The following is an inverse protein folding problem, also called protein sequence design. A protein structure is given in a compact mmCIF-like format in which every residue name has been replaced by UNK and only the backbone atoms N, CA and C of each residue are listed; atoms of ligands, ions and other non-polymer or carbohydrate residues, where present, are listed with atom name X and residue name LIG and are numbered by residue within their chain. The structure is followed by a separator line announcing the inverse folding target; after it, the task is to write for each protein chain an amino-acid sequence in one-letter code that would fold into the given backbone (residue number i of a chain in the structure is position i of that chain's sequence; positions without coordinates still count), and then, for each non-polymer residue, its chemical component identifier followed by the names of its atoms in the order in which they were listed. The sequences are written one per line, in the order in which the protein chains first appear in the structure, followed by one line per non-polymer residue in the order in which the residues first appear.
data_IF_775686675173
#
_entry.id   IF_775686675173
#
_cell.length_a   1.000
_cell.length_b   1.000
_cell.length_c   1.000
_cell.angle_alpha   90.00
_cell.angle_beta   90.00
_cell.angle_gamma   90.00
#
_symmetry.space_group_name_H-M   'P 1'
#
loop_
_entity.id
_entity.type
_entity.pdbx_description
1 polymer ?
#
# COMPACT_ATOMS: atom_id res chain seq x y z
N UNK A 1 -18.30 -6.70 -4.60
CA UNK A 1 -17.13 -5.54 -4.52
C UNK A 1 -16.65 -5.33 -6.06
N UNK A 2 -16.92 -3.92 -6.15
CA UNK A 2 -16.63 -3.71 -7.82
C UNK A 2 -15.02 -2.75 -7.10
N UNK A 3 -14.09 -3.64 -7.46
CA UNK A 3 -12.44 -3.80 -7.47
C UNK A 3 -12.08 -2.45 -8.55
N UNK A 4 -13.09 -1.07 -8.60
CA UNK A 4 -12.72 -0.50 -9.67
C UNK A 4 -11.01 -0.15 -9.59
N UNK A 5 -10.13 -1.25 -10.20
CA UNK A 5 -8.79 -0.72 -9.93
C UNK A 5 -8.12 0.27 -9.62
N UNK A 6 -7.47 0.94 -8.62
CA UNK A 6 -7.41 2.17 -8.31
C UNK A 6 -6.10 2.45 -8.97
N UNK A 7 -5.94 4.03 -9.82
CA UNK A 7 -5.12 4.32 -10.88
C UNK A 7 -4.11 5.01 -9.40
N UNK A 8 -2.97 5.00 -10.16
CA UNK A 8 -1.69 5.91 -9.67
C UNK A 8 -2.04 6.97 -9.85
N UNK A 9 -1.63 7.60 -8.63
CA UNK A 9 -2.04 9.21 -8.32
C UNK A 9 -1.10 10.12 -8.95
N UNK A 10 0.02 9.51 -9.68
CA UNK A 10 1.36 10.25 -9.94
C UNK A 10 0.76 9.99 -11.71
N UNK A 11 0.64 8.54 -12.73
CA UNK A 11 0.29 8.68 -13.42
C UNK A 11 -0.68 8.02 -13.99
N UNK A 12 -1.92 8.24 -12.99
CA UNK A 12 -3.15 7.62 -13.60
C UNK A 12 -3.39 6.12 -13.90
N UNK A 13 -2.34 5.22 -14.36
CA UNK A 13 -2.13 3.58 -14.66
C UNK A 13 -2.22 3.12 -13.79
N UNK A 14 -3.18 1.83 -14.28
CA UNK A 14 -3.81 0.94 -13.08
C UNK A 14 -2.49 -0.60 -12.48
N UNK A 15 -1.34 0.00 -13.13
CA UNK A 15 -0.42 -1.12 -12.72
C UNK A 15 0.50 -0.75 -11.23
N UNK A 16 -0.17 -1.01 -10.17
CA UNK A 16 -0.15 -0.71 -8.92
C UNK A 16 0.28 -2.54 -8.72
N UNK A 17 1.14 -2.48 -7.36
CA UNK A 17 1.89 -3.85 -6.74
C UNK A 17 1.86 -3.25 -5.74
N UNK A 18 1.48 -4.15 -4.92
CA UNK A 18 1.36 -4.18 -3.13
C UNK A 18 2.60 -4.87 -2.79
N UNK A 19 3.56 -4.41 -2.05
CA UNK A 19 4.82 -5.28 -1.59
C UNK A 19 5.01 -5.23 0.14
N UNK A 20 5.76 -6.25 0.78
CA UNK A 20 5.81 -6.27 2.32
C UNK A 20 7.52 -5.69 2.39
N UNK A 21 7.81 -4.64 3.00
CA UNK A 21 9.30 -4.22 3.46
C UNK A 21 9.39 -4.60 4.79
N UNK A 22 10.32 -5.64 5.25
CA UNK A 22 10.60 -6.13 6.74
C UNK A 22 11.85 -4.79 6.61
N UNK A 23 10.82 -4.12 8.08
CA UNK A 23 11.73 -3.72 9.17
C UNK A 23 12.29 -4.48 10.38
N UNK A 24 13.68 -4.84 10.28
CA UNK A 24 14.41 -5.91 11.11
C UNK A 24 14.25 -4.95 12.25
N UNK A 25 14.67 -4.39 12.33
CA UNK A 25 15.38 -3.05 13.33
C UNK A 25 14.43 -2.98 14.47
N UNK A 26 12.93 -2.58 13.90
CA UNK A 26 11.46 -2.52 14.33
C UNK A 26 10.51 -3.53 14.68
N UNK A 27 10.96 -4.42 13.91
CA UNK A 27 10.56 -5.86 14.39
C UNK A 27 9.01 -5.74 13.30
N UNK A 28 8.82 -4.95 12.46
CA UNK A 28 7.55 -4.32 12.19
C UNK A 28 7.66 -4.79 10.13
N UNK A 29 6.83 -5.09 9.54
CA UNK A 29 6.36 -5.17 8.39
C UNK A 29 5.82 -3.83 7.64
N UNK A 30 6.76 -3.54 6.71
CA UNK A 30 5.93 -2.30 6.15
C UNK A 30 4.94 -2.73 4.91
N UNK A 31 4.39 -2.32 4.77
CA UNK A 31 2.94 -2.71 3.44
C UNK A 31 2.96 -1.20 2.60
N UNK A 32 3.78 -1.43 1.31
CA UNK A 32 3.53 -0.72 0.41
C UNK A 32 2.70 -0.97 -0.94
N UNK A 33 2.14 0.24 -1.69
CA UNK A 33 1.99 0.53 -2.53
C UNK A 33 3.36 0.96 -3.88
N UNK A 34 3.39 0.53 -4.89
CA UNK A 34 4.28 0.61 -6.24
C UNK A 34 3.47 0.67 -7.50
N UNK A 35 3.76 1.77 -7.99
CA UNK A 35 3.42 1.46 -9.43
C UNK A 35 4.51 1.30 -10.28
N UNK A 36 4.28 0.33 -11.41
CA UNK A 36 5.26 -0.29 -12.06
C UNK A 36 5.28 0.49 -13.27
N UNK A 37 4.37 1.59 -13.81
CA UNK A 37 4.83 2.68 -14.73
C UNK A 37 5.67 3.84 -14.46
N UNK A 38 5.76 4.59 -13.32
CA UNK A 38 6.54 5.67 -12.73
C UNK A 38 7.12 5.40 -11.45
N UNK A 39 7.14 4.32 -10.71
CA UNK A 39 8.03 4.31 -9.74
C UNK A 39 7.78 4.90 -8.47
N UNK A 40 5.94 5.24 -8.75
CA UNK A 40 5.62 6.02 -7.36
C UNK A 40 5.34 5.23 -6.57
N UNK A 41 5.67 5.38 -5.38
CA UNK A 41 5.78 4.50 -3.37
C UNK A 41 4.92 5.34 -2.90
N UNK A 42 4.07 4.68 -1.96
CA UNK A 42 3.04 5.04 -1.18
C UNK A 42 2.85 4.16 -0.18
N UNK A 43 2.99 4.37 1.30
CA UNK A 43 3.33 3.36 2.27
C UNK A 43 1.65 3.21 2.57
N UNK A 44 1.26 1.70 3.17
CA UNK A 44 0.04 1.37 3.12
C UNK A 44 -0.30 1.61 4.21
N UNK A 45 0.69 1.10 5.03
CA UNK A 45 0.85 0.98 7.05
C UNK A 45 1.60 -0.16 7.38
N UNK A 46 1.17 -0.77 8.61
CA UNK A 46 2.45 -1.68 9.21
C UNK A 46 1.75 -2.67 9.52
N UNK A 47 2.61 -4.25 9.31
CA UNK A 47 1.90 -5.37 10.03
C UNK A 47 3.30 -5.72 11.03
N UNK A 48 2.53 -5.82 12.08
CA UNK A 48 3.65 -6.71 13.30
C UNK A 48 3.09 -8.41 13.23
N UNK A 49 3.82 -9.26 13.83
CA UNK A 49 3.35 -10.40 14.47
C UNK A 49 1.74 -11.07 15.22
N UNK A 50 1.23 -9.66 15.48
CA UNK A 50 -0.15 -10.10 16.40
C UNK A 50 -1.24 -8.70 15.86
N UNK A 51 -1.09 -7.88 14.80
CA UNK A 51 -1.31 -6.82 14.13
C UNK A 51 -1.27 -6.31 12.99
N UNK A 52 -2.38 -5.83 12.02
CA UNK A 52 -1.88 -5.38 10.91
C UNK A 52 -2.47 -3.70 11.04
N UNK A 53 -1.94 -2.23 10.95
CA UNK A 53 -2.41 -1.01 10.72
C UNK A 53 -2.31 -0.79 9.26
N UNK A 54 -3.34 -0.36 8.71
CA UNK A 54 -3.18 0.56 7.58
C UNK A 54 -3.88 1.90 8.14
N UNK A 55 -2.89 3.00 7.28
CA UNK A 55 -2.89 4.39 7.63
C UNK A 55 -4.51 4.83 7.48
N UNK A 56 -5.13 5.55 8.21
CA UNK A 56 -6.74 6.19 7.72
C UNK A 56 -6.36 6.85 6.13
N UNK A 57 -5.45 7.27 5.62
CA UNK A 57 -5.39 7.80 4.47
C UNK A 57 -5.63 6.64 3.54
N UNK A 58 -4.63 5.93 3.74
CA UNK A 58 -4.70 4.49 3.20
C UNK A 58 -6.01 3.90 2.39
N UNK A 59 -6.32 3.54 3.51
CA UNK A 59 -8.27 3.01 3.79
C UNK A 59 -8.76 3.79 3.25
N UNK A 60 -9.16 5.17 2.84
CA UNK A 60 -9.77 6.39 1.74
C UNK A 60 -9.24 6.27 0.54
N UNK A 61 -8.30 6.00 0.26
CA UNK A 61 -8.00 6.18 -1.10
C UNK A 61 -7.85 4.71 -1.59
N UNK A 62 -7.97 3.72 -0.97
CA UNK A 62 -7.66 2.49 -1.73
C UNK A 62 -8.90 1.47 -1.82
N UNK A 63 -9.93 2.20 -0.93
CA UNK A 63 -11.53 1.50 -0.61
C UNK A 63 -11.55 0.53 -0.02
N UNK A 64 -9.87 0.10 1.07
CA UNK A 64 -9.95 -1.21 2.09
C UNK A 64 -10.96 -0.35 3.27
N UNK A 65 -12.14 -0.99 3.12
CA UNK A 65 -12.52 -0.89 4.46
C UNK A 65 -13.01 -2.18 5.16
#
# INVERSE_FOLDING_TARGET
MDMTLACCPACSHERLTISTEQLARVGVTRLVVTCACCAYVEPLGWATRRAQHLFPWALRRWGLQ
#
